data_IF_646816588672
#
_entry.id   IF_646816588672
#
_cell.length_a   1.000
_cell.length_b   1.000
_cell.length_c   1.000
_cell.angle_alpha   90.00
_cell.angle_beta   90.00
_cell.angle_gamma   90.00
#
_symmetry.space_group_name_H-M   'P 1'
#
loop_
_entity.id
_entity.type
_entity.pdbx_description
1 polymer ?
#
# COMPACT_ATOMS: atom_id res chain seq x y z
N UNK A 1 7.32 -42.83 14.59
CA UNK A 1 8.97 -42.48 14.34
C UNK A 1 8.81 -40.87 13.75
N UNK A 2 9.24 -39.62 13.83
CA UNK A 2 8.79 -38.88 13.65
C UNK A 2 10.39 -38.26 12.89
N UNK A 3 10.57 -39.05 11.69
CA UNK A 3 11.80 -38.69 10.95
C UNK A 3 11.33 -37.43 10.06
N UNK A 4 11.41 -36.03 11.01
CA UNK A 4 11.55 -34.98 9.89
C UNK A 4 13.15 -34.63 9.47
N UNK A 5 13.20 -34.73 8.61
CA UNK A 5 14.55 -35.01 7.77
C UNK A 5 15.32 -33.06 7.65
N UNK A 6 14.74 -32.19 8.56
CA UNK A 6 14.91 -30.78 8.85
C UNK A 6 15.38 -31.02 10.42
N UNK A 7 16.23 -30.92 11.18
CA UNK A 7 16.66 -30.98 12.43
C UNK A 7 16.82 -29.39 12.67
N UNK A 8 16.69 -28.80 12.13
CA UNK A 8 16.59 -26.77 12.61
C UNK A 8 15.60 -26.01 12.73
N UNK A 9 14.40 -26.87 12.25
CA UNK A 9 12.97 -26.49 12.10
C UNK A 9 12.88 -26.34 13.63
N UNK A 10 11.87 -25.29 13.84
CA UNK A 10 11.14 -24.39 15.18
C UNK A 10 10.21 -26.02 15.61
N UNK A 11 9.63 -27.10 14.59
CA UNK A 11 8.58 -27.79 14.96
C UNK A 11 9.71 -29.23 15.70
N UNK A 12 10.98 -29.38 15.68
CA UNK A 12 11.45 -29.91 16.28
C UNK A 12 12.11 -29.65 17.49
N UNK A 13 11.78 -28.24 18.25
CA UNK A 13 12.61 -28.22 18.92
C UNK A 13 11.21 -27.68 20.65
N UNK A 14 11.73 -27.89 21.73
CA UNK A 14 11.48 -28.05 22.57
C UNK A 14 10.13 -26.56 22.87
N UNK A 15 8.91 -26.58 23.25
CA UNK A 15 8.11 -25.63 23.24
C UNK A 15 8.87 -24.50 24.55
N UNK A 16 9.18 -24.42 25.39
CA UNK A 16 9.82 -24.10 26.35
C UNK A 16 11.06 -23.16 25.41
N UNK A 17 12.08 -23.47 24.49
CA UNK A 17 12.84 -22.79 23.55
C UNK A 17 12.18 -22.08 22.73
N UNK A 18 11.06 -22.59 22.15
CA UNK A 18 10.58 -21.75 21.08
C UNK A 18 10.37 -20.32 21.65
N UNK A 19 9.34 -20.57 22.82
CA UNK A 19 8.33 -19.57 23.91
C UNK A 19 9.66 -18.80 23.98
N UNK A 20 10.60 -18.89 24.55
CA UNK A 20 12.13 -17.95 24.71
C UNK A 20 12.73 -17.09 23.39
N UNK A 21 12.95 -17.96 22.57
CA UNK A 21 13.12 -17.14 21.38
C UNK A 21 12.28 -15.97 20.82
N UNK A 22 10.99 -16.19 20.84
CA UNK A 22 9.52 -15.51 20.41
C UNK A 22 10.07 -14.59 21.40
N UNK A 23 9.66 -14.46 22.67
CA UNK A 23 9.95 -13.49 23.69
C UNK A 23 11.03 -12.58 23.25
N UNK A 24 12.06 -13.21 23.30
CA UNK A 24 13.23 -12.35 23.11
C UNK A 24 13.17 -11.38 21.99
N UNK A 25 13.06 -11.84 20.51
CA UNK A 25 12.57 -11.27 19.23
C UNK A 25 11.40 -10.26 19.46
N UNK A 26 10.20 -9.91 20.44
CA UNK A 26 9.60 -9.22 21.22
C UNK A 26 9.95 -8.42 21.82
N UNK A 27 10.58 -8.66 22.66
CA UNK A 27 11.24 -7.45 23.72
C UNK A 27 12.27 -6.98 22.81
N UNK A 28 13.40 -7.26 21.84
CA UNK A 28 13.91 -6.43 21.18
C UNK A 28 12.99 -5.30 20.23
N UNK A 29 11.97 -5.76 19.78
CA UNK A 29 10.76 -4.87 19.02
C UNK A 29 10.25 -3.71 19.73
N UNK A 30 10.53 -4.12 21.33
CA UNK A 30 9.78 -2.61 22.07
C UNK A 30 10.34 -1.11 22.07
N UNK A 31 11.63 -1.24 21.53
CA UNK A 31 12.56 0.08 21.74
C UNK A 31 12.19 1.11 20.24
N UNK A 32 11.22 0.75 19.74
CA UNK A 32 11.19 1.43 18.30
C UNK A 32 11.40 0.72 17.02
N UNK A 33 10.81 -0.24 16.21
CA UNK A 33 11.23 -0.75 15.10
C UNK A 33 10.97 0.46 13.91
N UNK A 34 10.82 0.09 12.62
CA UNK A 34 10.67 0.86 11.48
C UNK A 34 9.75 1.85 11.04
N UNK A 35 8.61 1.36 11.89
CA UNK A 35 7.28 2.28 11.84
C UNK A 35 7.71 3.46 13.32
N UNK A 36 8.50 3.04 14.16
CA UNK A 36 8.77 4.48 15.10
C UNK A 36 10.19 5.21 14.72
N UNK A 37 10.57 5.12 13.67
CA UNK A 37 11.21 5.92 12.85
C UNK A 37 11.22 7.16 12.33
N UNK A 38 11.74 8.03 12.31
CA UNK A 38 11.56 9.38 11.60
C UNK A 38 11.05 8.87 10.06
N UNK A 39 9.96 9.65 9.33
CA UNK A 39 9.68 9.49 8.64
C UNK A 39 10.18 9.56 6.58
N UNK A 40 11.37 10.23 6.95
CA UNK A 40 12.12 10.85 6.19
C UNK A 40 13.43 9.38 6.10
N UNK A 41 14.06 9.02 7.31
CA UNK A 41 14.72 8.38 7.49
C UNK A 41 14.09 6.76 6.85
N UNK A 42 12.81 6.77 7.53
CA UNK A 42 11.73 5.45 6.64
C UNK A 42 12.07 5.20 5.26
N UNK A 43 11.85 6.49 4.32
CA UNK A 43 11.51 7.16 3.03
C UNK A 43 12.78 6.24 2.46
N UNK A 44 13.77 6.42 3.29
CA UNK A 44 14.97 6.62 2.59
C UNK A 44 15.55 5.14 2.65
N UNK A 45 15.13 4.30 3.46
CA UNK A 45 15.53 3.01 3.79
C UNK A 45 14.84 2.16 2.89
N UNK A 46 13.15 2.37 2.67
CA UNK A 46 12.54 1.85 1.79
C UNK A 46 13.24 1.98 0.28
N UNK A 47 13.52 3.30 0.21
CA UNK A 47 14.17 3.65 -1.27
C UNK A 47 15.23 3.03 -1.76
N UNK A 48 16.03 2.83 -0.60
CA UNK A 48 17.49 2.05 -0.91
C UNK A 48 16.85 0.34 -1.09
N UNK A 49 16.42 -0.17 0.13
CA UNK A 49 15.95 -1.31 0.19
C UNK A 49 15.11 -1.79 -1.47
N UNK A 50 14.13 -0.96 -1.73
CA UNK A 50 13.61 -0.87 -3.13
C UNK A 50 14.47 -0.91 -4.16
N UNK A 51 15.28 -0.17 -4.57
CA UNK A 51 16.87 0.02 -5.46
C UNK A 51 17.71 -1.20 -5.67
N UNK A 52 17.78 -1.77 -4.11
CA UNK A 52 18.64 -2.95 -4.54
C UNK A 52 18.08 -4.27 -4.13
N UNK A 53 16.75 -3.99 -4.28
CA UNK A 53 16.44 -5.47 -4.79
C UNK A 53 15.98 -5.38 -6.41
N UNK A 54 16.13 -6.30 -7.09
CA UNK A 54 16.04 -6.46 -8.91
C UNK A 54 14.90 -6.67 -8.95
N UNK A 55 14.06 -7.04 -7.67
CA UNK A 55 12.54 -7.27 -8.17
C UNK A 55 12.05 -8.21 -9.46
N UNK A 56 10.71 -8.63 -9.53
CA UNK A 56 10.26 -9.47 -10.65
C UNK A 56 9.59 -8.56 -12.00
N UNK A 57 9.92 -7.26 -11.52
CA UNK A 57 9.22 -6.32 -12.04
C UNK A 57 10.21 -5.08 -12.65
N UNK A 58 9.88 -4.64 -14.10
CA UNK A 58 11.15 -3.65 -14.38
C UNK A 58 10.90 -2.27 -13.88
N UNK A 59 12.00 -1.97 -13.50
CA UNK A 59 12.02 -0.07 -12.76
C UNK A 59 11.00 0.83 -13.66
N UNK A 60 9.56 1.03 -13.20
CA UNK A 60 8.56 2.34 -13.90
C UNK A 60 7.93 1.64 -14.88
N UNK A 61 7.76 0.67 -15.06
CA UNK A 61 6.54 -0.29 -15.50
C UNK A 61 5.35 -0.24 -14.58
N UNK A 62 4.55 0.33 -15.35
CA UNK A 62 2.89 0.27 -14.85
C UNK A 62 2.80 -0.91 -13.96
N UNK A 63 3.14 -2.06 -14.38
CA UNK A 63 2.88 -3.30 -12.97
C UNK A 63 3.75 -3.07 -11.72
N UNK A 64 4.77 -2.88 -11.65
CA UNK A 64 5.45 -2.28 -10.30
C UNK A 64 4.89 -1.14 -9.56
N UNK A 65 4.31 -0.21 -10.81
CA UNK A 65 3.10 0.91 -9.75
C UNK A 65 2.40 0.64 -9.65
N UNK A 66 1.47 -0.36 -10.20
CA UNK A 66 0.30 -0.48 -9.30
C UNK A 66 0.56 -1.61 -8.27
N UNK A 67 1.78 -2.26 -8.30
CA UNK A 67 2.10 -3.51 -7.24
C UNK A 67 2.10 -2.50 -5.81
N UNK A 68 3.20 -1.20 -6.30
CA UNK A 68 3.44 -0.71 -4.87
C UNK A 68 2.30 0.12 -4.58
N UNK A 69 1.62 0.75 -5.48
CA UNK A 69 0.87 1.35 -4.56
C UNK A 69 -0.73 0.58 -4.06
N UNK A 70 -1.00 -0.95 -4.18
CA UNK A 70 -1.46 -1.80 -3.63
C UNK A 70 -0.68 -2.04 -2.46
N UNK A 71 0.49 -2.70 -2.50
CA UNK A 71 1.04 -2.77 -1.34
C UNK A 71 0.93 -1.42 -0.24
N UNK A 72 0.82 -0.27 -0.46
CA UNK A 72 0.77 0.68 0.26
C UNK A 72 -0.54 0.86 0.97
N UNK A 73 -1.67 0.49 -0.14
CA UNK A 73 -3.53 0.62 0.46
C UNK A 73 -3.48 -0.66 1.57
N UNK A 74 -2.66 -1.48 1.67
CA UNK A 74 -3.01 -2.56 2.29
C UNK A 74 -2.29 -2.96 3.80
N UNK A 75 -1.53 -1.84 3.78
CA UNK A 75 -0.63 -1.91 4.50
C UNK A 75 -0.74 -0.48 5.88
N UNK A 76 -1.88 0.23 5.16
CA UNK A 76 -2.12 1.45 6.17
C UNK A 76 -3.22 1.55 7.25
N UNK A 77 -4.10 -0.10 7.02
CA UNK A 77 -5.52 -0.07 7.89
C UNK A 77 -5.35 -0.77 9.12
N UNK A 78 -4.15 -0.49 10.68
CA UNK A 78 -4.17 -1.06 11.73
C UNK A 78 -3.42 0.55 12.35
N UNK A 79 -3.73 1.63 12.54
CA UNK A 79 -4.00 2.38 13.63
C UNK A 79 -5.23 3.52 13.22
N UNK A 80 -6.17 3.39 13.51
CA UNK A 80 -7.29 4.20 14.28
C UNK A 80 -7.81 3.61 15.47
N UNK A 81 -7.29 3.65 16.55
CA UNK A 81 -7.77 3.50 17.48
C UNK A 81 -7.06 4.68 18.28
N UNK A 82 -8.35 5.85 18.68
CA UNK A 82 -7.85 6.83 19.63
C UNK A 82 -6.78 8.12 19.44
N UNK A 83 -7.15 9.87 18.73
CA UNK A 83 -6.07 10.35 18.91
C UNK A 83 -6.55 11.47 17.55
N UNK A 84 -7.60 12.28 17.89
CA UNK A 84 -8.43 13.33 16.90
C UNK A 84 -7.53 13.74 15.79
N UNK A 85 -7.76 13.38 14.76
CA UNK A 85 -6.67 14.13 13.31
C UNK A 85 -7.81 14.84 12.27
N UNK A 86 -8.34 15.24 12.43
CA UNK A 86 -8.96 16.10 11.21
C UNK A 86 -8.75 15.73 9.78
N UNK A 87 -9.93 15.72 8.63
CA UNK A 87 -9.72 16.23 7.43
C UNK A 87 -8.36 15.88 6.67
N UNK A 88 -8.29 14.87 5.76
CA UNK A 88 -7.55 15.03 4.26
C UNK A 88 -8.55 13.95 3.55
N UNK A 89 -9.49 13.88 3.28
CA UNK A 89 -9.84 12.95 2.49
C UNK A 89 -11.03 13.66 1.80
N UNK A 90 -10.44 14.35 0.63
CA UNK A 90 -11.46 15.59 -0.08
C UNK A 90 -10.38 15.20 -1.93
N UNK A 91 -9.66 14.09 -1.90
CA UNK A 91 -9.01 13.79 -3.47
C UNK A 91 -9.14 12.79 -3.49
N UNK A 92 -10.52 12.37 -3.55
CA UNK A 92 -10.78 11.20 -4.29
C UNK A 92 -12.48 11.53 -5.60
N UNK A 93 -13.00 12.50 -4.89
CA UNK A 93 -14.39 13.16 -5.64
C UNK A 93 -14.31 14.36 -6.60
N UNK A 94 -12.89 14.70 -6.53
CA UNK A 94 -12.98 16.11 -7.40
C UNK A 94 -12.57 15.08 -9.29
N UNK A 95 -12.09 14.10 -8.72
CA UNK A 95 -11.83 13.48 -10.18
C UNK A 95 -12.83 12.83 -11.55
N UNK A 96 -13.69 12.78 -10.46
CA UNK A 96 -15.09 12.07 -10.89
C UNK A 96 -15.95 12.89 -11.73
N UNK A 97 -16.12 14.78 -11.38
CA UNK A 97 -16.65 15.57 -12.02
C UNK A 97 -16.36 16.43 -12.95
N UNK A 98 -15.16 16.48 -13.20
CA UNK A 98 -13.69 16.87 -14.53
C UNK A 98 -14.36 16.06 -15.53
N UNK A 99 -14.40 15.07 -15.46
CA UNK A 99 -14.86 13.56 -16.83
C UNK A 99 -16.30 14.09 -17.24
N UNK A 100 -17.39 14.43 -16.40
CA UNK A 100 -18.42 14.36 -16.94
C UNK A 100 -18.66 16.19 -17.34
N UNK A 101 -17.90 17.03 -17.19
CA UNK A 101 -18.31 18.22 -17.85
C UNK A 101 -17.93 18.19 -19.21
N UNK A 102 -17.05 17.40 -19.28
CA UNK A 102 -16.18 17.17 -20.66
C UNK A 102 -17.02 16.45 -21.76
N UNK A 103 -18.01 15.56 -21.53
CA UNK A 103 -18.42 14.78 -21.99
C UNK A 103 -20.37 15.43 -22.42
N UNK A 104 -20.34 16.40 -21.86
CA UNK A 104 -21.49 17.13 -21.86
C UNK A 104 -21.91 18.50 -23.02
N UNK A 105 -20.58 19.03 -23.29
CA UNK A 105 -19.94 20.03 -24.43
C UNK A 105 -19.97 19.65 -25.67
N UNK A 106 -20.04 18.23 -26.30
CA UNK A 106 -20.29 17.58 -27.20
C UNK A 106 -21.31 17.30 -28.31
N UNK A 107 -22.66 17.62 -27.47
CA UNK A 107 -23.98 17.42 -27.97
C UNK A 107 -24.80 18.71 -28.61
N UNK A 108 -24.27 19.91 -28.12
CA UNK A 108 -24.63 21.29 -28.46
C UNK A 108 -24.26 21.68 -29.67
N UNK A 109 -24.06 21.01 -30.72
CA UNK A 109 -23.34 21.95 -31.98
C UNK A 109 -23.91 20.91 -32.99
N UNK A 110 -25.13 20.34 -33.03
CA UNK A 110 -25.75 19.92 -33.75
C UNK A 110 -27.39 19.92 -33.61
N UNK A 111 -28.35 20.65 -33.98
CA UNK A 111 -29.53 21.20 -34.78
C UNK A 111 -30.07 22.73 -35.01
N UNK A 112 -29.37 23.69 -35.68
CA UNK A 112 -29.81 24.90 -36.28
C UNK A 112 -29.98 24.67 -37.43
N UNK A 113 -30.87 23.79 -38.43
CA UNK A 113 -31.32 23.54 -39.95
C UNK A 113 -32.39 22.77 -40.54
N UNK A 114 -33.34 23.00 -39.66
CA UNK A 114 -35.10 22.82 -39.86
C UNK A 114 -35.90 23.51 -40.22
N UNK A 115 -35.76 23.90 -41.22
CA UNK A 115 -37.27 25.18 -41.32
C UNK A 115 -38.30 24.36 -42.41
N UNK A 116 -39.39 24.24 -41.78
CA UNK A 116 -40.73 24.01 -42.84
C UNK A 116 -41.47 25.05 -43.00
N UNK A 117 -41.44 24.90 -44.76
CA UNK A 117 -42.30 25.38 -45.51
C UNK A 117 -43.55 25.01 -44.96
N UNK A 118 -44.30 26.26 -45.47
CA UNK A 118 -45.99 26.65 -45.19
C UNK A 118 -47.17 25.93 -46.44
#
# INVERSE_FOLDING_TARGET
MSDNPNPGNFANRPKEEVRNIASKGGQASHRGGFASMDPQKQHEIASKGGRASSGSFEPGSERARQAGRKGGRSGGRARRTTGNAGEEDRGQEVIDQEAEEAYAQEEEEADEDYEPEQ
#
